data_IF_659052638174
#
_entry.id   IF_659052638174
#
_cell.length_a   1.000
_cell.length_b   1.000
_cell.length_c   1.000
_cell.angle_alpha   90.00
_cell.angle_beta   90.00
_cell.angle_gamma   90.00
#
_symmetry.space_group_name_H-M   'P 1'
#
loop_
_entity.id
_entity.type
_entity.pdbx_description
1 polymer ?
#
# COMPACT_ATOMS: atom_id res chain seq x y z
N UNK A 1 0.25 9.57 -28.46
CA UNK A 1 0.20 8.96 -27.39
C UNK A 1 1.12 7.69 -27.04
N UNK A 2 1.91 7.08 -28.09
CA UNK A 2 3.05 6.79 -28.00
C UNK A 2 4.24 6.76 -27.48
N UNK A 3 4.66 8.31 -27.36
CA UNK A 3 5.75 8.98 -27.04
C UNK A 3 5.76 9.35 -25.63
N UNK A 4 4.88 9.44 -25.05
CA UNK A 4 4.47 9.39 -23.57
C UNK A 4 4.81 8.20 -22.85
N UNK A 5 4.76 7.33 -23.06
CA UNK A 5 4.90 6.17 -22.51
C UNK A 5 6.56 5.64 -22.89
N UNK A 6 7.13 6.17 -23.94
CA UNK A 6 8.81 5.83 -23.76
C UNK A 6 9.30 6.44 -22.80
N UNK A 7 8.79 7.85 -22.98
CA UNK A 7 9.82 9.00 -21.93
C UNK A 7 9.41 8.84 -20.18
N UNK A 8 8.15 7.84 -20.07
CA UNK A 8 8.31 7.05 -18.59
C UNK A 8 9.16 6.16 -18.42
N UNK A 9 9.18 5.13 -19.52
CA UNK A 9 9.74 3.79 -19.25
C UNK A 9 11.15 4.17 -18.91
N UNK A 10 11.78 5.38 -19.77
CA UNK A 10 13.46 5.98 -19.60
C UNK A 10 13.43 6.62 -17.80
N UNK A 11 12.57 6.96 -17.57
CA UNK A 11 12.58 7.30 -15.96
C UNK A 11 12.74 6.56 -15.11
N UNK A 12 12.21 5.22 -15.57
CA UNK A 12 12.17 3.89 -14.40
C UNK A 12 13.33 3.56 -14.64
N UNK A 13 13.81 3.30 -15.48
CA UNK A 13 15.45 2.36 -16.25
C UNK A 13 16.42 3.55 -15.20
N UNK A 14 16.04 5.11 -15.47
CA UNK A 14 17.20 5.79 -15.01
C UNK A 14 17.47 5.93 -13.21
N UNK A 15 16.31 5.98 -12.66
CA UNK A 15 15.80 4.98 -11.07
C UNK A 15 16.27 3.86 -10.48
N UNK A 16 16.64 2.91 -11.33
CA UNK A 16 17.26 2.12 -10.47
C UNK A 16 18.65 1.70 -10.93
N UNK A 17 19.09 2.48 -12.04
CA UNK A 17 20.70 2.66 -12.67
C UNK A 17 21.64 3.26 -11.02
N UNK A 18 20.68 3.82 -11.03
CA UNK A 18 21.20 4.97 -9.63
C UNK A 18 21.21 4.16 -8.63
N UNK A 19 21.81 3.01 -8.58
CA UNK A 19 22.29 2.11 -7.39
C UNK A 19 23.92 3.07 -6.95
N UNK A 20 23.55 2.77 -5.65
CA UNK A 20 24.45 3.57 -4.24
C UNK A 20 25.79 3.19 -4.50
N UNK A 21 26.67 3.68 -5.77
CA UNK A 21 27.70 3.52 -5.87
C UNK A 21 28.69 5.00 -4.68
N UNK A 22 29.39 4.34 -3.67
CA UNK A 22 30.31 5.21 -3.25
C UNK A 22 31.72 5.67 -3.60
N UNK A 23 31.28 6.65 -4.58
CA UNK A 23 32.76 7.33 -5.12
C UNK A 23 33.73 7.50 -3.98
N UNK A 24 34.19 7.04 -3.49
CA UNK A 24 35.92 7.30 -2.59
C UNK A 24 36.62 7.53 -3.69
N UNK A 25 36.99 9.15 -3.72
CA UNK A 25 38.02 9.57 -4.88
C UNK A 25 39.31 9.47 -3.93
N UNK A 26 40.06 8.37 -4.69
CA UNK A 26 41.52 8.25 -4.13
C UNK A 26 42.39 10.02 -4.50
N UNK A 27 43.14 9.98 -3.83
CA UNK A 27 43.72 11.31 -3.82
C UNK A 27 45.39 10.75 -4.38
N UNK A 28 45.61 11.39 -5.39
CA UNK A 28 47.08 10.92 -6.05
C UNK A 28 48.31 11.39 -4.94
N UNK A 29 48.95 10.60 -4.58
CA UNK A 29 50.21 11.34 -4.27
C UNK A 29 51.23 11.66 -4.61
N UNK A 30 51.64 12.60 -5.58
CA UNK A 30 52.79 13.11 -6.07
C UNK A 30 52.72 14.75 -6.53
N UNK A 31 54.17 14.98 -6.11
CA UNK A 31 54.24 16.56 -6.77
C UNK A 31 53.89 17.27 -5.91
N UNK A 32 55.16 17.78 -4.65
CA UNK A 32 55.85 18.75 -4.42
C UNK A 32 55.96 20.15 -5.38
N UNK A 33 55.61 20.88 -5.26
CA UNK A 33 55.91 22.29 -5.36
C UNK A 33 55.37 23.36 -6.23
N UNK A 34 53.54 23.17 -6.06
CA UNK A 34 52.67 24.30 -6.50
C UNK A 34 52.09 24.54 -5.47
N UNK A 35 52.47 24.84 -4.23
CA UNK A 35 51.07 24.84 -3.21
C UNK A 35 51.01 26.34 -2.75
N UNK A 36 51.87 27.43 -3.13
CA UNK A 36 51.75 28.28 -2.19
C UNK A 36 51.04 29.07 -2.93
N UNK A 37 50.70 29.26 -3.96
CA UNK A 37 49.69 30.32 -4.98
C UNK A 37 48.15 29.73 -4.75
N UNK A 38 47.95 28.40 -4.90
CA UNK A 38 46.67 27.54 -4.88
C UNK A 38 46.13 27.80 -3.61
N UNK A 39 46.74 27.66 -2.32
CA UNK A 39 46.52 27.83 -0.74
C UNK A 39 46.14 29.00 -0.43
N UNK A 40 46.63 30.23 -1.12
CA UNK A 40 46.09 31.52 -1.15
C UNK A 40 44.60 31.70 -1.47
N UNK A 41 44.10 31.16 -2.69
CA UNK A 41 42.86 31.42 -3.38
C UNK A 41 41.54 30.41 -2.64
N UNK A 42 42.12 29.69 -1.71
CA UNK A 42 41.21 28.55 -0.74
C UNK A 42 40.69 29.20 0.38
N UNK A 43 41.20 30.69 0.50
CA UNK A 43 40.80 31.71 2.18
C UNK A 43 40.26 32.51 1.54
N UNK A 44 39.57 32.49 0.33
CA UNK A 44 38.13 33.31 0.24
C UNK A 44 37.00 32.09 1.12
N UNK A 45 36.43 32.65 2.89
CA UNK A 45 35.17 32.20 2.61
C UNK A 45 34.12 31.55 1.57
N UNK A 46 34.18 30.03 1.22
CA UNK A 46 33.10 29.50 0.31
C UNK A 46 32.10 29.91 1.99
N UNK A 47 30.80 30.36 1.64
CA UNK A 47 29.57 30.26 3.05
C UNK A 47 29.64 29.17 3.33
N UNK A 48 29.85 28.30 4.55
CA UNK A 48 29.19 27.40 5.44
C UNK A 48 27.80 26.92 5.63
N UNK A 49 27.63 28.09 5.27
CA UNK A 49 25.86 28.02 5.31
C UNK A 49 25.31 27.32 4.57
N UNK A 50 25.49 27.32 2.75
CA UNK A 50 25.13 26.69 1.70
C UNK A 50 25.21 24.82 1.36
N UNK A 51 26.01 24.93 1.96
CA UNK A 51 26.44 23.32 2.11
C UNK A 51 25.50 22.13 3.17
N UNK A 52 25.04 23.21 4.59
CA UNK A 52 24.91 22.57 5.12
C UNK A 52 22.72 23.09 5.00
N UNK A 53 22.38 23.53 3.99
CA UNK A 53 20.84 23.73 3.76
C UNK A 53 20.42 23.04 2.54
N UNK A 54 21.15 22.27 1.71
CA UNK A 54 20.97 21.23 0.51
C UNK A 54 21.14 19.62 1.21
N UNK A 55 21.85 19.44 2.78
CA UNK A 55 21.71 18.46 3.37
C UNK A 55 20.36 18.19 3.93
N UNK A 56 19.96 19.60 4.49
CA UNK A 56 18.57 19.82 4.98
C UNK A 56 17.26 19.38 4.68
N UNK A 57 17.60 20.26 3.09
CA UNK A 57 16.77 19.86 1.63
C UNK A 57 15.96 18.73 1.22
N UNK A 58 17.44 17.75 1.24
CA UNK A 58 17.71 16.29 0.99
C UNK A 58 17.00 15.78 2.35
N UNK A 59 17.13 15.74 3.26
CA UNK A 59 16.81 15.39 4.75
C UNK A 59 15.07 15.31 4.62
N UNK A 60 14.78 16.16 4.69
CA UNK A 60 13.15 16.50 4.83
C UNK A 60 12.41 15.78 3.18
N UNK A 61 13.07 15.79 2.03
CA UNK A 61 12.53 14.90 1.06
C UNK A 61 12.44 13.79 1.58
N UNK A 62 13.61 13.16 1.65
CA UNK A 62 13.78 11.87 2.18
C UNK A 62 12.57 11.32 3.48
N UNK A 63 12.42 12.29 4.35
CA UNK A 63 11.43 12.13 5.48
C UNK A 63 10.03 11.91 5.05
N UNK A 64 9.89 13.27 4.08
CA UNK A 64 8.15 13.26 3.41
C UNK A 64 7.83 11.79 2.76
N UNK A 65 8.97 11.23 1.79
CA UNK A 65 8.89 10.02 1.12
C UNK A 65 8.67 8.56 1.65
N UNK A 66 9.28 9.26 2.74
CA UNK A 66 9.23 7.67 3.92
C UNK A 66 7.94 8.05 4.82
N UNK A 67 7.22 8.70 5.54
CA UNK A 67 6.42 9.12 6.22
C UNK A 67 5.11 8.72 4.96
N UNK A 68 4.74 8.98 4.01
CA UNK A 68 3.67 8.62 3.09
C UNK A 68 3.52 7.49 2.39
N UNK A 69 5.04 6.95 2.41
CA UNK A 69 5.29 5.57 2.00
C UNK A 69 4.72 4.67 2.94
N UNK A 70 4.80 4.84 4.14
CA UNK A 70 4.45 4.10 5.83
C UNK A 70 3.03 3.92 5.99
N UNK A 71 2.30 4.93 5.27
CA UNK A 71 0.75 5.30 5.00
C UNK A 71 0.31 6.12 6.46
N UNK A 72 1.48 7.68 6.43
CA UNK A 72 0.95 8.62 7.26
C UNK A 72 -0.40 9.07 6.66
N UNK A 73 -1.01 9.73 7.21
CA UNK A 73 -2.00 10.66 6.90
C UNK A 73 -1.93 11.93 6.26
N UNK A 74 -2.46 12.00 5.18
CA UNK A 74 -2.44 14.12 4.23
C UNK A 74 -1.79 15.13 4.97
N UNK A 75 -3.00 15.11 6.37
CA UNK A 75 -3.08 16.13 7.10
C UNK A 75 -1.90 16.07 8.06
N UNK A 76 -1.72 15.01 8.52
CA UNK A 76 -0.65 14.42 10.01
C UNK A 76 1.10 14.77 8.68
N UNK A 77 1.05 13.99 7.71
CA UNK A 77 2.28 14.44 6.77
C UNK A 77 2.39 15.85 6.93
N UNK A 78 1.37 16.72 6.75
CA UNK A 78 2.18 18.38 6.33
C UNK A 78 2.42 18.94 7.02
N UNK A 79 1.47 18.51 9.04
CA UNK A 79 1.82 19.38 9.88
C UNK A 79 3.30 19.00 10.38
N UNK A 80 3.82 17.29 10.49
CA UNK A 80 4.77 16.95 10.36
C UNK A 80 5.71 17.45 9.76
N UNK A 81 5.89 17.66 8.55
CA UNK A 81 6.85 18.38 7.31
C UNK A 81 7.12 19.99 7.76
N UNK A 82 5.54 20.58 8.45
CA UNK A 82 5.85 21.75 8.34
C UNK A 82 6.61 22.07 9.77
N UNK A 83 6.11 21.30 10.91
CA UNK A 83 6.70 21.22 12.00
C UNK A 83 8.62 21.45 12.43
N UNK A 84 9.10 20.02 11.47
CA UNK A 84 10.19 20.08 11.10
C UNK A 84 11.12 21.00 10.25
N UNK A 85 10.40 21.29 9.54
CA UNK A 85 10.96 22.75 8.11
C UNK A 85 11.43 23.81 9.20
N UNK A 86 10.11 24.18 10.51
CA UNK A 86 10.82 25.45 10.89
C UNK A 86 11.75 25.22 12.50
N UNK A 87 11.98 24.03 12.36
CA UNK A 87 13.10 23.97 13.50
C UNK A 87 14.20 23.61 12.64
N UNK A 88 14.42 22.79 10.97
CA UNK A 88 15.59 23.33 10.39
C UNK A 88 15.91 24.38 9.90
N UNK A 89 15.01 25.60 10.16
CA UNK A 89 14.99 26.84 9.38
C UNK A 89 15.10 26.83 8.27
N UNK A 90 14.01 26.12 7.50
CA UNK A 90 14.28 25.60 5.82
C UNK A 90 12.53 26.00 5.39
N UNK A 91 12.31 27.40 4.70
CA UNK A 91 11.02 27.53 4.41
C UNK A 91 10.36 26.52 3.02
N UNK A 92 9.59 25.75 3.54
CA UNK A 92 8.93 24.91 2.53
C UNK A 92 7.60 24.71 2.35
N UNK A 93 6.85 24.97 1.23
CA UNK A 93 5.46 24.55 1.21
C UNK A 93 5.30 22.91 0.79
N UNK A 94 4.43 22.41 1.50
CA UNK A 94 3.89 20.88 0.82
C UNK A 94 2.37 20.76 0.55
N UNK A 95 1.95 19.83 0.01
CA UNK A 95 1.21 19.71 -0.24
C UNK A 95 0.95 17.99 -0.55
N UNK A 96 0.05 17.36 0.13
CA UNK A 96 0.14 16.04 -0.23
C UNK A 96 -0.98 15.17 -0.58
N UNK A 97 -1.00 14.78 -1.77
CA UNK A 97 -2.21 13.81 -2.75
C UNK A 97 -2.04 12.57 -2.46
N UNK A 98 -3.33 11.93 -2.47
CA UNK A 98 -3.32 10.29 -2.35
C UNK A 98 -2.33 9.64 -3.19
N UNK A 99 -1.74 9.88 -4.28
CA UNK A 99 -0.63 8.86 -4.85
C UNK A 99 0.09 10.11 -5.22
N UNK A 100 0.50 11.51 -5.15
CA UNK A 100 1.42 12.60 -4.95
C UNK A 100 1.49 13.28 -3.97
N UNK A 101 3.20 13.05 -3.50
CA UNK A 101 3.80 14.61 -2.40
C UNK A 101 4.09 15.74 -3.51
N UNK A 102 4.14 16.77 -3.31
CA UNK A 102 4.42 17.96 -3.88
C UNK A 102 5.29 19.22 -2.46
N UNK A 103 6.56 19.06 -2.87
CA UNK A 103 7.47 19.76 -1.87
C UNK A 103 7.97 20.74 -2.82
N UNK A 104 7.76 21.90 -1.89
CA UNK A 104 8.40 23.10 -2.77
C UNK A 104 9.06 24.01 -2.17
N UNK A 105 10.79 24.22 -2.23
CA UNK A 105 11.48 24.91 -1.30
C UNK A 105 11.71 26.54 -1.66
N UNK A 106 11.35 27.46 -0.84
CA UNK A 106 11.63 28.35 -1.25
C UNK A 106 12.99 29.12 -0.53
N UNK A 107 13.84 29.19 -1.85
CA UNK A 107 15.27 30.18 -1.28
C UNK A 107 14.68 31.90 -0.41
N UNK A 108 15.85 31.85 -0.16
CA UNK A 108 15.91 33.25 0.96
C UNK A 108 16.54 33.87 -0.04
N UNK A 109 17.86 33.42 -0.68
CA UNK A 109 18.60 34.66 -1.65
C UNK A 109 17.94 34.86 -3.05
N UNK A 110 17.39 33.46 -3.74
CA UNK A 110 16.43 33.95 -4.94
C UNK A 110 15.11 33.37 -4.99
N UNK A 111 14.31 34.54 -4.89
CA UNK A 111 12.65 33.68 -4.55
C UNK A 111 12.33 32.99 -5.97
N UNK A 112 12.93 32.96 -6.93
CA UNK A 112 13.00 32.82 -8.42
C UNK A 112 13.21 31.38 -8.67
N UNK A 113 13.87 30.68 -7.59
CA UNK A 113 14.47 29.40 -7.42
C UNK A 113 13.59 28.89 -7.11
N UNK A 114 12.22 28.26 -7.20
CA UNK A 114 11.37 27.28 -6.81
C UNK A 114 11.77 25.90 -6.93
N UNK A 115 12.08 24.68 -5.88
CA UNK A 115 12.61 23.67 -6.26
C UNK A 115 10.86 22.70 -6.29
N UNK A 116 10.43 22.33 -7.40
CA UNK A 116 9.20 21.19 -7.16
C UNK A 116 9.76 20.53 -7.19
N UNK A 117 9.45 19.39 -6.30
CA UNK A 117 9.49 18.21 -6.12
C UNK A 117 8.53 17.22 -6.25
N UNK A 118 7.98 16.93 -7.39
CA UNK A 118 6.85 15.31 -7.41
C UNK A 118 7.42 14.19 -6.87
N UNK A 119 6.70 13.61 -5.88
CA UNK A 119 7.13 12.03 -5.33
C UNK A 119 5.99 11.39 -5.58
N UNK A 120 5.78 10.43 -6.58
CA UNK A 120 4.94 8.88 -6.82
C UNK A 120 5.12 8.31 -6.25
N UNK A 121 4.38 7.44 -5.00
CA UNK A 121 4.36 6.52 -3.79
C UNK A 121 3.81 5.89 -4.07
N UNK A 122 4.72 4.27 -4.40
CA UNK A 122 3.66 3.37 -4.31
C UNK A 122 4.17 2.54 -2.59
N UNK A 123 3.09 2.54 -1.73
CA UNK A 123 3.75 2.67 -0.18
C UNK A 123 3.06 1.24 0.02
N UNK A 124 3.78 0.11 1.09
CA UNK A 124 3.47 -0.85 2.08
C UNK A 124 3.57 -0.14 3.33
N UNK A 125 1.86 -0.59 3.89
CA UNK A 125 1.56 -0.10 4.92
C UNK A 125 2.79 -0.88 6.27
N UNK A 126 3.81 -0.17 6.70
CA UNK A 126 4.46 -0.70 7.85
C UNK A 126 3.92 0.33 9.09
N UNK A 127 3.39 -0.23 9.89
CA UNK A 127 2.96 1.20 11.37
C UNK A 127 4.12 0.61 12.25
N UNK A 128 5.16 -0.06 12.11
CA UNK A 128 6.36 -0.38 13.14
C UNK A 128 6.88 0.92 12.51
N UNK A 129 7.73 1.25 11.14
CA UNK A 129 8.40 1.58 10.58
C UNK A 129 7.89 3.18 10.97
N UNK A 130 6.53 3.38 10.38
CA UNK A 130 6.05 4.59 10.73
C UNK A 130 6.12 5.40 11.73
N UNK A 131 5.70 4.48 13.17
CA UNK A 131 5.99 5.17 14.58
C UNK A 131 7.46 5.67 14.33
N UNK A 132 8.39 4.60 14.18
CA UNK A 132 9.97 5.30 14.36
C UNK A 132 9.99 6.52 13.84
N UNK A 133 9.51 6.72 12.42
CA UNK A 133 9.76 8.13 11.86
C UNK A 133 9.07 8.82 12.22
N UNK A 134 7.50 8.72 12.61
CA UNK A 134 7.00 9.70 13.21
C UNK A 134 7.72 10.38 14.11
N UNK A 135 8.38 9.33 15.04
CA UNK A 135 9.13 10.16 16.19
C UNK A 135 10.32 10.89 16.09
N UNK A 136 11.07 10.45 14.88
CA UNK A 136 12.14 11.11 14.46
C UNK A 136 11.79 12.59 13.75
N UNK A 137 10.62 12.44 13.11
CA UNK A 137 9.90 13.65 12.70
C UNK A 137 9.37 14.55 13.98
N UNK A 138 9.58 14.24 15.03
CA UNK A 138 8.65 15.20 15.80
C UNK A 138 10.13 15.43 16.95
N UNK A 139 11.54 14.80 16.69
CA UNK A 139 12.99 14.90 17.77
C UNK A 139 13.60 15.73 16.43
N UNK A 140 13.67 15.53 15.47
CA UNK A 140 14.70 16.51 14.52
C UNK A 140 14.57 18.19 15.16
N UNK A 141 15.09 18.54 15.42
CA UNK A 141 16.39 19.72 15.15
C UNK A 141 16.11 20.39 16.80
N UNK A 142 16.11 19.35 17.59
CA UNK A 142 16.27 19.41 19.45
C UNK A 142 17.71 19.28 19.69
N UNK A 143 18.05 19.45 20.37
CA UNK A 143 19.45 19.60 20.73
C UNK A 143 20.45 18.09 20.89
N UNK A 144 19.51 17.26 20.75
CA UNK A 144 19.69 16.13 21.21
C UNK A 144 19.82 14.76 19.56
N UNK A 145 19.11 15.54 18.97
CA UNK A 145 18.59 15.11 17.62
C UNK A 145 19.58 15.66 16.26
N UNK A 146 20.86 16.17 15.74
CA UNK A 146 20.96 16.90 15.11
C UNK A 146 21.08 16.50 13.25
N UNK A 147 20.84 16.65 12.36
CA UNK A 147 20.46 16.53 11.28
C UNK A 147 21.04 15.50 10.80
N UNK A 148 22.49 15.32 10.80
CA UNK A 148 22.88 14.21 10.56
C UNK A 148 22.95 12.64 11.05
N UNK A 149 22.43 13.07 12.17
CA UNK A 149 21.86 11.80 13.60
C UNK A 149 20.76 11.57 12.53
N UNK A 150 19.98 11.86 12.10
CA UNK A 150 18.46 11.96 11.94
C UNK A 150 18.51 11.17 10.80
N UNK A 151 19.50 11.77 9.34
CA UNK A 151 19.82 10.58 8.33
C UNK A 151 20.08 9.60 8.55
N UNK A 152 20.85 9.11 9.76
CA UNK A 152 20.89 7.76 9.81
C UNK A 152 19.88 7.25 10.46
N UNK A 153 19.61 7.75 11.23
CA UNK A 153 18.40 7.13 11.80
C UNK A 153 17.35 6.87 10.84
N UNK A 154 16.70 7.62 10.29
CA UNK A 154 16.14 7.53 8.88
C UNK A 154 16.59 6.22 8.30
N UNK A 155 17.89 5.98 7.78
CA UNK A 155 18.16 5.26 6.79
C UNK A 155 18.31 3.59 7.40
N UNK A 156 18.64 4.01 8.59
CA UNK A 156 18.36 2.42 9.70
C UNK A 156 17.24 2.35 9.30
N UNK A 157 15.73 2.91 9.87
CA UNK A 157 14.86 2.46 9.59
C UNK A 157 13.99 2.19 8.45
N UNK A 158 14.93 2.58 7.22
CA UNK A 158 14.14 2.26 5.70
C UNK A 158 14.71 0.84 5.90
N UNK A 159 16.37 0.32 6.21
CA UNK A 159 17.01 -0.65 6.34
C UNK A 159 16.09 -2.29 6.93
N UNK A 160 15.62 -1.53 8.20
CA UNK A 160 15.04 -2.25 9.31
C UNK A 160 13.73 -3.33 8.27
N UNK A 161 14.32 -4.79 8.66
CA UNK A 161 13.31 -5.57 8.49
C UNK A 161 11.75 -5.05 8.74
N UNK A 162 10.65 -5.89 8.35
CA UNK A 162 9.52 -5.18 8.35
C UNK A 162 9.36 -6.13 9.20
N UNK A 163 8.98 -5.93 10.95
CA UNK A 163 8.93 -7.28 11.77
C UNK A 163 7.44 -8.05 11.90
N UNK A 164 6.44 -7.81 10.86
CA UNK A 164 5.35 -8.74 10.52
C UNK A 164 6.13 -9.40 9.49
N UNK A 165 6.42 -11.03 9.39
CA UNK A 165 6.24 -11.43 8.19
C UNK A 165 4.97 -12.01 7.78
N UNK A 166 4.57 -11.51 6.91
CA UNK A 166 3.58 -10.92 6.31
C UNK A 166 2.36 -11.77 6.21
N UNK A 167 2.43 -13.09 5.54
CA UNK A 167 1.68 -14.22 5.23
C UNK A 167 0.89 -14.48 6.19
N UNK A 168 1.20 -15.17 7.42
CA UNK A 168 0.35 -15.67 8.37
C UNK A 168 -0.66 -14.88 8.81
N UNK A 169 0.04 -13.49 9.11
CA UNK A 169 -0.69 -12.65 10.23
C UNK A 169 -2.22 -12.01 9.01
N UNK A 170 -1.53 -11.83 7.67
CA UNK A 170 -2.81 -11.52 6.83
C UNK A 170 -3.64 -12.36 6.66
N UNK A 171 -3.66 -14.41 6.87
CA UNK A 171 -4.64 -15.00 6.40
C UNK A 171 -5.08 -14.96 7.57
N UNK A 172 -4.65 -14.54 8.91
CA UNK A 172 -5.33 -15.00 10.09
C UNK A 172 -6.45 -13.73 9.97
N UNK A 173 -6.18 -12.23 9.82
CA UNK A 173 -6.58 -11.27 9.51
C UNK A 173 -8.32 -11.62 8.86
N UNK A 174 -7.73 -11.98 7.49
CA UNK A 174 -8.59 -12.29 6.36
C UNK A 174 -9.92 -13.41 7.30
N UNK A 175 -9.45 -14.61 8.23
CA UNK A 175 -10.22 -15.32 8.45
C UNK A 175 -10.78 -15.15 9.16
N UNK A 176 -10.59 -14.12 10.15
CA UNK A 176 -10.89 -13.33 11.71
C UNK A 176 -12.04 -12.21 11.44
N UNK A 177 -11.71 -11.29 10.23
CA UNK A 177 -12.31 -10.23 9.63
C UNK A 177 -13.85 -11.08 9.35
N UNK A 178 -13.85 -11.97 8.36
CA UNK A 178 -15.15 -12.85 7.44
C UNK A 178 -16.03 -13.38 8.76
N UNK A 179 -15.20 -13.96 10.18
CA UNK A 179 -16.01 -14.81 10.70
C UNK A 179 -16.76 -13.51 11.69
N UNK A 180 -15.88 -12.99 11.92
CA UNK A 180 -16.40 -11.93 12.91
C UNK A 180 -17.84 -10.60 12.42
N UNK A 181 -17.02 -10.62 10.51
CA UNK A 181 -18.38 -9.77 10.19
C UNK A 181 -19.65 -10.40 9.88
N UNK A 182 -19.66 -11.79 9.89
CA UNK A 182 -20.81 -12.55 10.02
C UNK A 182 -21.88 -12.48 11.26
N UNK A 183 -21.59 -12.49 12.34
CA UNK A 183 -21.76 -12.09 13.32
C UNK A 183 -22.21 -11.38 13.65
N UNK A 184 -21.40 -9.91 13.63
CA UNK A 184 -21.60 -8.25 14.21
C UNK A 184 -22.50 -7.37 12.86
N UNK A 185 -22.36 -8.26 11.78
CA UNK A 185 -23.28 -6.98 10.83
C UNK A 185 -24.28 -6.87 10.04
N UNK A 186 -24.02 -8.88 9.90
CA UNK A 186 -25.29 -9.46 9.09
C UNK A 186 -26.45 -10.45 9.99
N UNK A 187 -26.14 -10.18 11.70
CA UNK A 187 -26.98 -10.91 12.81
C UNK A 187 -26.99 -12.62 12.16
N UNK A 188 -25.89 -12.88 11.85
CA UNK A 188 -25.91 -14.53 11.08
C UNK A 188 -25.76 -15.14 11.90
N UNK A 189 -26.20 -16.66 11.75
CA UNK A 189 -26.05 -17.83 12.95
C UNK A 189 -24.81 -18.05 13.45
N UNK A 190 -24.41 -18.77 14.64
CA UNK A 190 -22.63 -19.23 14.34
C UNK A 190 -22.30 -20.12 13.82
N UNK A 191 -23.20 -20.56 12.70
CA UNK A 191 -22.66 -22.39 11.81
C UNK A 191 -22.34 -20.90 10.72
N UNK A 192 -23.55 -19.44 10.12
CA UNK A 192 -22.61 -18.90 9.29
C UNK A 192 -20.98 -18.34 9.35
N UNK A 193 -20.85 -18.05 10.97
CA UNK A 193 -19.46 -17.44 11.14
C UNK A 193 -18.49 -18.78 10.82
N UNK A 194 -18.81 -19.82 11.12
CA UNK A 194 -17.54 -20.97 10.85
C UNK A 194 -17.17 -21.20 9.25
N UNK A 195 -18.69 -20.83 8.56
CA UNK A 195 -18.14 -20.83 7.28
C UNK A 195 -17.70 -19.44 5.94
N UNK A 196 -18.31 -18.67 7.00
CA UNK A 196 -17.73 -17.26 6.68
C UNK A 196 -16.46 -17.37 6.93
N UNK A 197 -15.60 -17.88 7.92
CA UNK A 197 -14.38 -18.13 8.50
C UNK A 197 -13.54 -19.05 7.35
N UNK A 198 -13.99 -20.23 7.39
CA UNK A 198 -13.86 -20.86 5.97
C UNK A 198 -13.49 -20.12 4.64
N UNK A 199 -14.26 -19.64 3.95
CA UNK A 199 -14.48 -18.72 2.95
C UNK A 199 -13.15 -17.43 2.74
N UNK A 200 -13.17 -16.62 4.03
CA UNK A 200 -12.42 -16.06 4.57
C UNK A 200 -10.48 -16.32 4.27
N UNK A 201 -10.56 -17.83 4.13
CA UNK A 201 -9.55 -18.85 4.69
C UNK A 201 -8.69 -18.71 3.21
N UNK A 202 -10.00 -19.00 2.08
CA UNK A 202 -9.59 -19.44 0.60
C UNK A 202 -9.44 -18.14 0.32
N UNK A 203 -9.84 -17.12 0.22
CA UNK A 203 -10.13 -15.78 0.13
C UNK A 203 -8.27 -14.84 -0.18
N UNK A 204 -8.09 -15.04 1.43
CA UNK A 204 -6.69 -14.92 2.07
C UNK A 204 -5.97 -15.81 1.14
N UNK A 205 -5.79 -16.99 0.85
CA UNK A 205 -5.34 -17.76 -0.12
C UNK A 205 -4.83 -17.56 -1.31
N UNK A 206 -6.17 -17.05 -2.04
CA UNK A 206 -5.83 -16.56 -3.16
C UNK A 206 -5.15 -15.08 -3.35
N UNK A 207 -5.44 -13.95 -2.32
CA UNK A 207 -4.67 -13.09 -2.00
C UNK A 207 -3.17 -13.00 -1.35
N UNK A 208 -2.65 -14.15 -1.18
CA UNK A 208 -0.84 -14.69 -1.05
C UNK A 208 -0.55 -15.17 -1.79
N UNK A 209 -1.19 -15.32 -2.97
CA UNK A 209 -0.47 -16.13 -4.70
C UNK A 209 -0.50 -14.71 -5.59
N UNK A 210 -1.25 -13.92 -5.31
CA UNK A 210 -0.79 -12.16 -5.59
C UNK A 210 0.52 -12.06 -5.93
N UNK A 211 1.11 -11.42 -4.96
CA UNK A 211 2.77 -11.17 -5.40
C UNK A 211 3.51 -12.24 -6.00
N UNK A 212 3.44 -13.70 -5.98
CA UNK A 212 3.98 -14.70 -7.05
C UNK A 212 3.16 -13.52 -8.74
N UNK A 213 2.09 -13.46 -8.88
CA UNK A 213 1.97 -12.79 -10.06
C UNK A 213 1.33 -11.80 -10.17
N UNK A 214 1.80 -11.04 -10.39
CA UNK A 214 1.56 -9.65 -10.60
C UNK A 214 0.58 -9.33 -11.92
N UNK A 215 0.55 -10.18 -12.96
CA UNK A 215 -1.01 -9.67 -13.78
C UNK A 215 -1.77 -10.17 -13.19
N UNK A 216 -1.92 -11.47 -12.01
CA UNK A 216 -3.42 -11.63 -11.58
C UNK A 216 -3.91 -10.98 -10.34
N UNK A 217 -3.35 -9.43 -9.73
CA UNK A 217 -3.60 -8.93 -9.06
C UNK A 217 -5.06 -8.29 -9.19
N UNK A 218 -5.01 -7.50 -10.40
CA UNK A 218 -6.71 -7.10 -10.70
C UNK A 218 -7.86 -8.31 -10.80
N UNK A 219 -7.25 -9.50 -11.52
CA UNK A 219 -8.45 -10.74 -11.09
C UNK A 219 -8.78 -11.58 -9.96
N UNK A 220 -7.53 -11.32 -8.91
CA UNK A 220 -7.63 -11.88 -8.07
C UNK A 220 -9.00 -11.60 -7.12
N UNK A 221 -9.35 -10.57 -7.27
CA UNK A 221 -10.86 -9.59 -6.57
C UNK A 221 -11.97 -10.01 -7.54
N UNK A 222 -12.19 -10.75 -8.53
CA UNK A 222 -13.25 -11.23 -9.42
C UNK A 222 -13.18 -12.30 -9.11
N UNK A 223 -11.86 -13.32 -9.15
CA UNK A 223 -12.16 -14.96 -9.27
C UNK A 223 -12.43 -14.97 -7.57
N UNK A 224 -11.95 -14.23 -6.71
CA UNK A 224 -12.31 -14.61 -5.17
C UNK A 224 -13.77 -14.45 -5.10
N UNK A 225 -14.75 -13.92 -5.70
CA UNK A 225 -15.97 -12.99 -5.68
C UNK A 225 -16.81 -14.75 -6.19
N UNK A 226 -16.11 -15.51 -6.99
CA UNK A 226 -16.88 -16.59 -7.90
C UNK A 226 -16.64 -17.42 -7.31
N UNK A 227 -15.60 -17.74 -6.49
CA UNK A 227 -15.06 -19.07 -5.39
C UNK A 227 -15.90 -18.81 -4.56
N UNK A 228 -16.36 -17.53 -4.15
CA UNK A 228 -16.88 -17.25 -2.79
C UNK A 228 -18.50 -17.85 -2.76
N UNK A 229 -19.03 -17.25 -3.96
CA UNK A 229 -19.94 -17.43 -4.61
C UNK A 229 -20.43 -18.67 -4.85
N UNK A 230 -19.95 -19.53 -5.79
CA UNK A 230 -19.72 -20.70 -5.66
C UNK A 230 -19.95 -21.66 -4.55
N UNK A 231 -18.73 -21.47 -3.41
CA UNK A 231 -18.80 -22.18 -1.92
C UNK A 231 -19.91 -21.94 -1.04
N UNK A 232 -20.15 -20.74 -1.15
CA UNK A 232 -21.63 -20.21 -0.21
C UNK A 232 -22.53 -21.05 -1.21
N UNK A 233 -23.19 -20.89 -2.11
CA UNK A 233 -23.94 -21.77 -2.63
C UNK A 233 -24.23 -23.39 -2.40
N UNK A 234 -22.87 -23.80 -2.87
CA UNK A 234 -23.06 -25.47 -2.03
C UNK A 234 -22.98 -25.69 -0.73
N UNK A 235 -22.73 -24.74 0.27
CA UNK A 235 -22.76 -25.24 1.33
C UNK A 235 -24.40 -24.80 1.64
N UNK A 236 -24.96 -23.22 1.17
CA UNK A 236 -26.17 -23.64 1.76
C UNK A 236 -27.17 -25.03 0.93
N UNK A 237 -26.92 -25.44 0.01
CA UNK A 237 -27.67 -26.34 -0.79
C UNK A 237 -27.51 -27.61 0.44
N UNK A 238 -25.97 -28.39 0.73
CA UNK A 238 -25.97 -29.07 1.48
C UNK A 238 -26.01 -29.43 2.67
N UNK A 239 -26.22 -28.13 3.42
CA UNK A 239 -26.30 -27.95 4.45
C UNK A 239 -27.82 -27.33 5.36
N UNK A 240 -28.96 -27.55 4.12
CA UNK A 240 -30.07 -27.10 4.99
C UNK A 240 -30.81 -27.44 5.80
N UNK A 241 -30.06 -28.21 6.85
CA UNK A 241 -30.23 -28.39 7.94
C UNK A 241 -30.11 -27.68 8.94
N UNK A 242 -28.94 -26.88 9.07
CA UNK A 242 -28.45 -25.58 9.72
C UNK A 242 -28.75 -23.67 9.49
N UNK A 243 -30.00 -23.99 8.85
CA UNK A 243 -30.29 -23.14 8.19
C UNK A 243 -29.24 -21.31 8.03
N UNK A 244 -28.85 -22.23 7.42
CA UNK A 244 -27.43 -21.48 6.65
C UNK A 244 -27.67 -20.27 5.82
N UNK A 245 -27.40 -18.97 6.30
CA UNK A 245 -27.75 -17.64 5.41
C UNK A 245 -27.15 -16.89 4.29
N UNK A 246 -27.33 -17.85 3.09
CA UNK A 246 -26.28 -17.08 1.94
C UNK A 246 -25.95 -15.61 1.97
N UNK A 247 -26.63 -14.79 2.33
CA UNK A 247 -26.69 -13.65 2.15
C UNK A 247 -25.64 -13.01 3.02
N UNK A 248 -25.83 -13.63 4.45
CA UNK A 248 -24.57 -13.53 5.15
C UNK A 248 -23.78 -13.68 5.37
N UNK A 249 -23.44 -15.02 4.81
CA UNK A 249 -21.85 -15.63 4.39
C UNK A 249 -21.25 -15.20 2.97
N UNK A 250 -22.19 -14.63 2.28
CA UNK A 250 -21.30 -14.49 1.33
C UNK A 250 -20.72 -13.02 0.93
N UNK A 251 -21.14 -11.97 1.47
CA UNK A 251 -20.74 -10.74 1.69
C UNK A 251 -20.05 -11.03 2.90
N UNK A 252 -19.91 -11.37 4.49
CA UNK A 252 -19.18 -11.33 5.43
C UNK A 252 -17.72 -12.17 4.72
N UNK A 253 -17.96 -13.34 3.92
CA UNK A 253 -16.58 -13.82 2.85
C UNK A 253 -15.52 -12.93 2.42
N UNK A 254 -16.43 -11.97 1.86
CA UNK A 254 -16.10 -10.66 0.60
C UNK A 254 -15.91 -9.24 1.76
N UNK A 255 -15.85 -9.34 2.91
CA UNK A 255 -16.13 -8.31 3.98
C UNK A 255 -14.10 -7.19 3.78
N UNK A 256 -13.19 -8.45 3.17
CA UNK A 256 -12.05 -7.19 2.75
C UNK A 256 -12.37 -7.01 1.27
N UNK A 257 -13.05 -7.38 0.57
CA UNK A 257 -13.41 -6.49 -0.74
C UNK A 257 -14.64 -5.22 -0.61
N UNK A 258 -15.04 -5.41 0.61
CA UNK A 258 -15.98 -3.72 0.54
C UNK A 258 -15.02 -3.04 0.88
N UNK A 259 -14.81 -2.14 0.06
CA UNK A 259 -13.98 -0.88 0.05
C UNK A 259 -14.54 0.17 1.84
N UNK A 260 -13.74 -0.57 2.38
CA UNK A 260 -13.93 0.18 4.03
C UNK A 260 -12.54 0.67 4.35
N UNK A 261 -12.29 1.82 4.20
CA UNK A 261 -11.23 2.67 4.23
C UNK A 261 -9.60 2.54 3.60
N UNK A 262 -9.11 2.69 2.61
CA UNK A 262 -8.67 3.74 2.63
C UNK A 262 -8.04 3.92 0.74
N UNK A 263 -7.77 5.26 0.32
CA UNK A 263 -7.16 5.95 -0.19
C UNK A 263 -7.26 5.68 -1.93
N UNK A 264 -7.90 4.20 -2.48
CA UNK A 264 -8.74 4.79 -4.06
C UNK A 264 -9.57 5.02 -4.75
N UNK A 265 -9.73 5.97 -4.75
CA UNK A 265 -10.36 6.55 -5.65
C UNK A 265 -12.08 5.52 -5.65
N UNK A 266 -12.85 7.01 -4.21
CA UNK A 266 -14.38 7.09 -4.09
C UNK A 266 -14.98 7.10 -4.57
N UNK A 267 -14.93 7.26 -6.12
CA UNK A 267 -15.92 7.34 -7.43
C UNK A 267 -16.02 5.81 -7.64
N UNK A 268 -15.15 5.16 -8.29
CA UNK A 268 -14.51 4.15 -8.94
C UNK A 268 -15.23 3.14 -7.99
N UNK A 269 -14.89 3.21 -6.55
CA UNK A 269 -15.52 1.86 -6.25
C UNK A 269 -16.65 1.94 -5.74
N UNK A 270 -17.40 3.42 -6.17
CA UNK A 270 -18.86 2.86 -5.70
C UNK A 270 -19.46 1.90 -7.15
N UNK A 271 -19.41 2.41 -8.35
CA UNK A 271 -19.39 1.77 -9.60
C UNK A 271 -19.46 0.14 -9.62
N UNK A 272 -17.64 0.32 -9.26
CA UNK A 272 -16.95 -1.21 -8.82
C UNK A 272 -17.83 -1.84 -7.70
N UNK A 273 -18.30 -1.57 -6.40
CA UNK A 273 -19.04 -2.55 -5.69
C UNK A 273 -20.38 -2.24 -6.14
N UNK A 274 -21.34 -1.96 -6.97
CA UNK A 274 -22.53 -1.81 -7.30
C UNK A 274 -22.44 -3.10 -8.24
N UNK A 275 -21.40 -3.13 -9.73
CA UNK A 275 -21.19 -4.01 -10.26
C UNK A 275 -20.81 -5.69 -9.92
N UNK A 276 -19.78 -5.36 -8.64
CA UNK A 276 -19.55 -6.85 -8.31
C UNK A 276 -20.76 -7.47 -7.31
N UNK A 277 -21.51 -6.51 -6.88
CA UNK A 277 -22.98 -7.09 -5.81
C UNK A 277 -24.16 -7.47 -7.20
N UNK A 278 -23.85 -6.83 -8.18
CA UNK A 278 -25.02 -7.25 -9.13
C UNK A 278 -24.48 -8.44 -10.22
N UNK A 279 -23.18 -8.81 -10.31
CA UNK A 279 -22.50 -10.37 -10.83
C UNK A 279 -22.46 -11.28 -9.62
N UNK A 280 -22.03 -11.16 -8.40
CA UNK A 280 -22.26 -12.07 -7.18
C UNK A 280 -24.02 -12.80 -7.13
N UNK A 281 -25.04 -11.56 -6.99
CA UNK A 281 -26.33 -11.62 -7.58
C UNK A 281 -26.40 -12.75 -8.65
N UNK A 282 -26.35 -12.29 -9.30
CA UNK A 282 -26.42 -13.46 -11.26
C UNK A 282 -25.99 -14.72 -10.83
N UNK A 283 -24.50 -14.96 -10.39
CA UNK A 283 -23.87 -16.03 -10.61
C UNK A 283 -24.62 -16.74 -9.80
N UNK A 284 -25.24 -16.23 -8.07
CA UNK A 284 -26.04 -17.09 -7.64
C UNK A 284 -27.24 -17.42 -7.71
N UNK A 285 -27.77 -16.83 -8.76
CA UNK A 285 -29.17 -17.15 -9.01
C UNK A 285 -28.97 -18.60 -10.31
N UNK A 286 -27.86 -17.96 -11.47
CA UNK A 286 -27.55 -19.26 -12.32
C UNK A 286 -27.34 -19.97 -11.41
N UNK A 287 -26.45 -20.40 -10.87
CA UNK A 287 -26.03 -21.45 -9.94
C UNK A 287 -27.11 -22.38 -9.17
N UNK A 288 -27.97 -21.40 -8.91
CA UNK A 288 -28.84 -22.12 -7.51
C UNK A 288 -29.77 -22.41 -9.52
N UNK A 289 -30.43 -21.78 -10.32
CA UNK A 289 -30.91 -22.80 -11.53
C UNK A 289 -30.28 -23.91 -12.36
N UNK A 290 -29.04 -23.77 -12.28
CA UNK A 290 -28.50 -24.73 -12.74
C UNK A 290 -28.44 -26.12 -11.54
N UNK A 291 -28.61 -25.94 -10.34
CA UNK A 291 -28.65 -26.96 -9.18
C UNK A 291 -29.71 -27.72 -9.07
N UNK A 292 -30.82 -26.49 -9.42
CA UNK A 292 -32.43 -27.15 -9.43
C UNK A 292 -32.92 -28.04 -10.56
N UNK A 293 -32.18 -27.89 -11.50
CA UNK A 293 -32.34 -28.49 -12.98
C UNK A 293 -31.06 -29.48 -12.96
N UNK A 294 -30.78 -30.09 -12.21
CA UNK A 294 -30.05 -31.26 -11.99
C UNK A 294 -30.34 -31.86 -10.93
N UNK A 295 -30.87 -30.86 -10.14
CA UNK A 295 -31.85 -32.05 -9.00
C UNK A 295 -32.89 -32.80 -9.52
N UNK A 296 -33.92 -32.08 -10.73
CA UNK A 296 -34.78 -32.10 -11.43
C UNK A 296 -34.66 -33.24 -12.59
N UNK A 297 -33.63 -33.36 -13.29
CA UNK A 297 -32.89 -34.46 -14.12
C UNK A 297 -32.65 -35.50 -13.39
N UNK A 298 -32.15 -35.31 -12.33
CA UNK A 298 -31.88 -36.88 -11.16
C UNK A 298 -33.02 -37.05 -10.91
N UNK A 299 -34.25 -36.78 -10.70
CA UNK A 299 -35.77 -36.62 -9.72
C UNK A 299 -36.31 -37.70 -11.25
N UNK A 300 -36.07 -36.97 -12.21
CA UNK A 300 -36.76 -37.37 -13.29
C UNK A 300 -36.43 -38.60 -14.26
N UNK A 301 -35.00 -38.59 -13.82
CA UNK A 301 -34.37 -40.45 -14.09
C UNK A 301 -34.66 -41.10 -13.24
N UNK A 302 -34.42 -41.05 -12.12
CA UNK A 302 -34.87 -41.82 -11.33
C UNK A 302 -36.90 -41.92 -11.03
N UNK A 303 -37.27 -41.52 -11.32
CA UNK A 303 -38.64 -41.37 -11.49
C UNK A 303 -39.13 -42.74 -13.05
N UNK A 304 -38.27 -42.20 -14.40
CA UNK A 304 -38.19 -42.85 -14.97
C UNK A 304 -38.26 -44.44 -15.12
N UNK A 305 -36.63 -44.39 -14.38
CA UNK A 305 -36.12 -45.89 -13.76
C UNK A 305 -37.66 -46.89 -12.97
N UNK A 306 -38.00 -45.90 -12.21
CA UNK A 306 -38.80 -46.43 -11.02
C UNK A 306 -40.46 -47.00 -12.23
N UNK A 307 -40.75 -46.59 -13.46
CA UNK A 307 -41.77 -46.76 -14.31
C UNK A 307 -41.29 -47.46 -15.39
N UNK A 308 -40.59 -48.24 -15.57
CA UNK A 308 -39.90 -49.34 -15.97
C UNK A 308 -40.07 -50.65 -15.21
N UNK A 309 -40.26 -50.74 -14.37
CA UNK A 309 -40.15 -51.77 -13.63
C UNK A 309 -41.23 -52.67 -13.44
#
# INVERSE_FOLDING_TARGET
MADLTQSLYDVEDQLKLRGFQARMVKVPNDASEADSDAVARLQGEEPVSEWSQGLRRRFLRRLTVALVSYGSSAPRTEYLIKSASKRLKVKTKIAVLNSLVILMFVDTADATKEELHLVKLNGSVDVNKLQQIDELANSVGLRDTPVMMGQWKLQATVKSPSCFEEWYWQLLAFVISAGTGALLFFQGNYWDAVFSMFLGLVVGIIFLLVPFFPVFGIVAEFSSALVVSFLARVFTHYFVHLDVCFFAMAISGLVWLLPGVISKTKRLCEILRVTFMSIIVVLSRLLNLLLATLFLLRLRVQMCLQVRI
#
